data_IF_419143591433
#
_entry.id   IF_419143591433
#
_cell.length_a   1.000
_cell.length_b   1.000
_cell.length_c   1.000
_cell.angle_alpha   90.00
_cell.angle_beta   90.00
_cell.angle_gamma   90.00
#
_symmetry.space_group_name_H-M   'P 1'
#
loop_
_entity.id
_entity.type
_entity.pdbx_description
1 polymer ?
#
# COMPACT_ATOMS: atom_id res chain seq x y z
N UNK A 1 -71.32 -2.52 3.40
CA UNK A 1 -71.97 -2.65 4.66
C UNK A 1 -70.62 -3.23 5.29
N UNK A 2 -69.60 -1.88 5.68
CA UNK A 2 -69.34 -1.46 7.02
C UNK A 2 -68.20 -1.03 6.69
N UNK A 3 -67.49 0.21 6.16
CA UNK A 3 -67.69 1.97 6.83
C UNK A 3 -66.72 1.34 7.86
N UNK A 4 -65.46 2.10 8.14
CA UNK A 4 -64.87 3.00 9.27
C UNK A 4 -63.51 3.28 9.38
N UNK A 5 -62.88 3.81 9.21
CA UNK A 5 -62.69 5.50 9.62
C UNK A 5 -60.92 5.51 9.84
N UNK A 6 -60.33 5.66 9.47
CA UNK A 6 -58.84 6.32 9.61
C UNK A 6 -59.16 7.70 10.82
N UNK A 7 -58.18 8.00 11.85
CA UNK A 7 -57.88 9.26 12.02
C UNK A 7 -56.21 9.55 11.55
N UNK A 8 -55.93 10.43 11.30
CA UNK A 8 -55.06 11.30 10.75
C UNK A 8 -54.58 12.46 12.53
N UNK A 9 -53.83 12.48 13.10
CA UNK A 9 -53.10 13.87 13.74
C UNK A 9 -51.62 13.65 13.58
N UNK A 10 -51.24 15.09 13.20
CA UNK A 10 -50.78 16.12 13.77
C UNK A 10 -49.22 16.42 13.96
N UNK A 11 -49.00 17.77 12.89
CA UNK A 11 -48.03 18.25 12.75
C UNK A 11 -48.08 18.81 14.17
N UNK A 12 -46.15 19.31 14.51
CA UNK A 12 -46.02 20.07 15.22
C UNK A 12 -44.63 20.70 14.76
N UNK A 13 -44.40 22.37 14.11
CA UNK A 13 -43.31 22.64 14.00
C UNK A 13 -42.86 22.97 15.46
N UNK A 14 -41.26 23.51 14.82
CA UNK A 14 -40.52 25.13 15.51
C UNK A 14 -40.03 24.98 17.07
N UNK A 15 -38.99 24.79 16.79
CA UNK A 15 -37.91 26.18 17.42
C UNK A 15 -36.52 25.80 17.10
N UNK A 16 -36.36 27.11 16.29
CA UNK A 16 -35.13 27.68 16.39
C UNK A 16 -34.48 28.54 17.28
N UNK A 17 -33.19 28.49 17.84
CA UNK A 17 -32.59 28.95 18.98
C UNK A 17 -31.58 29.47 18.04
N UNK A 18 -31.14 30.48 17.70
CA UNK A 18 -30.14 31.04 17.54
C UNK A 18 -29.52 31.62 18.70
N UNK A 19 -27.73 31.52 18.95
CA UNK A 19 -27.06 31.96 19.90
C UNK A 19 -25.65 32.65 19.21
N UNK A 20 -25.48 33.68 19.08
CA UNK A 20 -24.85 34.31 18.47
C UNK A 20 -23.78 34.58 20.06
N UNK A 21 -22.36 34.21 20.10
CA UNK A 21 -21.12 34.72 21.19
C UNK A 21 -20.44 35.26 20.03
N UNK A 22 -19.87 36.75 20.44
CA UNK A 22 -19.45 37.49 20.14
C UNK A 22 -17.49 36.82 20.64
N UNK A 23 -16.43 37.02 19.64
CA UNK A 23 -15.60 36.61 20.22
C UNK A 23 -14.40 37.97 20.23
N UNK A 24 -14.12 38.28 21.27
CA UNK A 24 -13.09 39.08 22.15
C UNK A 24 -12.08 38.92 21.36
N UNK A 25 -10.93 39.75 21.03
CA UNK A 25 -9.76 39.94 20.01
C UNK A 25 -8.90 40.38 21.40
N UNK A 26 -7.93 39.37 22.27
CA UNK A 26 -6.69 40.08 22.79
C UNK A 26 -5.53 39.74 22.07
N UNK A 27 -4.84 40.86 21.56
CA UNK A 27 -3.81 41.11 21.29
C UNK A 27 -2.58 40.49 22.47
N UNK A 28 -1.55 40.51 22.25
CA UNK A 28 -0.52 39.81 23.02
C UNK A 28 0.19 40.31 21.88
N UNK A 29 1.59 41.11 22.07
CA UNK A 29 3.19 41.92 22.04
C UNK A 29 3.53 40.81 22.31
N UNK A 30 4.23 39.66 22.10
CA UNK A 30 5.39 39.62 22.19
C UNK A 30 7.03 39.66 21.60
N UNK A 31 7.69 40.48 22.09
CA UNK A 31 9.00 40.98 21.83
C UNK A 31 9.96 40.45 21.38
N UNK A 32 10.84 41.10 20.33
CA UNK A 32 11.85 40.77 19.48
C UNK A 32 13.26 40.79 19.95
N UNK A 33 14.07 39.18 19.94
CA UNK A 33 15.02 39.10 21.06
C UNK A 33 15.98 38.56 19.18
N UNK A 34 16.84 39.37 18.77
CA UNK A 34 18.01 39.44 17.81
C UNK A 34 18.91 38.78 18.15
N UNK A 35 19.15 37.03 17.57
CA UNK A 35 21.34 36.78 17.72
C UNK A 35 21.64 36.70 16.35
N UNK A 36 22.48 37.26 16.68
CA UNK A 36 23.46 37.60 15.61
C UNK A 36 24.25 36.25 16.04
N UNK A 37 23.94 34.97 14.69
CA UNK A 37 25.20 34.07 14.56
C UNK A 37 26.17 34.54 13.39
N UNK A 38 27.16 33.95 14.07
CA UNK A 38 28.76 34.67 12.54
C UNK A 38 28.53 33.59 12.33
N UNK A 39 29.09 33.79 10.32
CA UNK A 39 29.07 32.08 9.93
C UNK A 39 30.91 32.30 9.54
N UNK A 40 31.52 31.22 10.15
CA UNK A 40 32.94 30.91 9.32
C UNK A 40 32.52 30.40 8.34
N UNK A 41 33.29 31.05 7.60
CA UNK A 41 33.81 30.17 6.25
C UNK A 41 34.79 29.45 6.33
N UNK A 42 34.95 28.29 6.11
CA UNK A 42 36.40 27.46 6.03
C UNK A 42 36.52 27.01 4.71
N UNK A 43 37.46 27.27 3.75
CA UNK A 43 37.85 27.58 2.41
C UNK A 43 38.72 25.75 2.58
N UNK A 44 38.05 24.81 2.20
CA UNK A 44 39.11 23.37 1.77
C UNK A 44 39.50 22.78 0.25
N UNK A 45 40.45 23.51 -0.11
CA UNK A 45 41.53 23.55 -1.42
C UNK A 45 41.59 21.97 -1.66
N UNK A 46 41.33 21.63 -2.87
CA UNK A 46 40.60 20.33 -2.99
C UNK A 46 42.62 20.52 -3.89
N UNK A 47 43.55 19.22 -3.99
CA UNK A 47 44.83 19.20 -5.23
C UNK A 47 44.17 18.54 -6.21
N UNK A 48 44.76 19.22 -7.10
CA UNK A 48 44.87 18.36 -8.69
C UNK A 48 45.64 17.24 -9.20
N UNK A 49 45.60 16.26 -9.19
CA UNK A 49 46.55 15.60 -9.67
C UNK A 49 46.38 15.47 -11.06
N UNK A 50 47.63 15.94 -11.49
CA UNK A 50 48.38 15.55 -12.86
C UNK A 50 48.68 14.22 -13.42
N UNK A 51 48.15 13.47 -14.27
CA UNK A 51 48.56 12.34 -14.54
C UNK A 51 50.14 12.17 -15.61
N UNK A 52 50.99 11.56 -15.16
CA UNK A 52 52.05 11.53 -17.07
C UNK A 52 52.04 10.29 -16.62
N UNK A 53 52.28 9.53 -17.94
CA UNK A 53 52.08 8.30 -18.40
C UNK A 53 53.80 8.29 -18.53
N UNK A 54 54.67 6.64 -18.20
CA UNK A 54 55.49 6.16 -18.33
C UNK A 54 55.46 5.08 -19.01
N UNK A 55 55.93 5.00 -20.21
CA UNK A 55 56.10 3.58 -20.80
C UNK A 55 57.47 2.95 -20.36
N UNK A 56 57.84 1.48 -19.61
CA UNK A 56 59.09 1.21 -19.47
C UNK A 56 58.60 -0.17 -20.11
N UNK A 57 59.52 -0.61 -21.29
CA UNK A 57 60.04 -1.85 -22.21
C UNK A 57 60.76 -2.64 -21.50
N UNK A 58 60.06 -3.96 -21.83
CA UNK A 58 60.79 -5.38 -21.31
C UNK A 58 61.80 -5.36 -21.36
N UNK A 59 62.76 -6.44 -20.61
CA UNK A 59 64.05 -7.34 -20.96
C UNK A 59 63.97 -8.01 -20.27
N UNK A 60 64.33 -9.72 -20.63
CA UNK A 60 64.23 -10.80 -20.17
C UNK A 60 66.05 -11.08 -19.89
N UNK A 61 65.88 -11.89 -18.58
CA UNK A 61 66.97 -12.87 -18.72
C UNK A 61 66.45 -13.47 -17.85
N UNK A 62 66.60 -15.00 -18.34
CA UNK A 62 66.38 -16.27 -17.62
C UNK A 62 67.40 -16.65 -16.76
N UNK A 63 67.12 -17.48 -15.57
CA UNK A 63 67.98 -17.66 -14.67
C UNK A 63 67.15 -19.29 -14.42
N UNK A 64 67.94 -20.74 -14.36
CA UNK A 64 67.05 -21.73 -14.39
C UNK A 64 67.64 -21.78 -12.91
N UNK A 65 67.02 -22.51 -11.65
CA UNK A 65 67.21 -23.01 -10.19
C UNK A 65 66.37 -23.88 -9.97
N UNK A 66 66.72 -25.10 -9.51
CA UNK A 66 66.37 -26.49 -9.11
C UNK A 66 65.58 -26.38 -8.23
N UNK A 67 64.26 -27.77 -7.88
CA UNK A 67 62.95 -27.92 -7.32
C UNK A 67 63.56 -28.26 -6.02
N UNK A 68 63.18 -27.12 -5.24
CA UNK A 68 62.72 -27.53 -3.89
C UNK A 68 61.06 -28.22 -3.60
N UNK A 69 61.65 -29.58 -2.83
CA UNK A 69 60.53 -30.14 -2.83
C UNK A 69 59.55 -29.45 -1.41
N UNK A 70 59.14 -29.02 -1.67
CA UNK A 70 57.63 -28.29 -0.70
C UNK A 70 56.18 -29.46 -0.32
N UNK A 71 55.80 -30.24 0.54
CA UNK A 71 54.90 -30.79 0.83
C UNK A 71 53.69 -29.90 1.28
N UNK A 72 52.75 -29.81 -0.05
CA UNK A 72 51.40 -29.12 0.02
C UNK A 72 50.46 -29.81 1.19
N UNK A 73 50.43 -28.90 2.16
CA UNK A 73 49.35 -29.31 3.33
C UNK A 73 48.11 -29.91 2.46
N UNK A 74 47.43 -30.90 2.26
CA UNK A 74 45.95 -30.71 2.01
C UNK A 74 45.17 -30.39 2.57
N UNK A 75 44.73 -28.72 2.11
CA UNK A 75 43.26 -28.64 2.26
C UNK A 75 42.23 -29.70 2.26
N UNK A 76 41.91 -30.48 2.98
CA UNK A 76 40.47 -31.29 3.20
C UNK A 76 39.58 -30.33 2.96
N UNK A 77 38.87 -30.51 1.31
CA UNK A 77 37.32 -29.29 1.66
C UNK A 77 36.66 -30.45 1.90
N UNK A 78 36.12 -29.91 3.08
CA UNK A 78 35.00 -30.76 3.57
C UNK A 78 33.70 -29.98 2.85
N UNK A 79 33.65 -30.96 1.98
CA UNK A 79 32.42 -31.11 1.03
C UNK A 79 31.12 -31.66 1.91
N UNK A 80 30.63 -30.88 2.95
CA UNK A 80 29.25 -30.79 3.33
C UNK A 80 28.59 -29.65 2.57
N UNK A 81 28.18 -29.59 1.21
CA UNK A 81 27.26 -28.90 1.26
C UNK A 81 26.35 -29.37 1.81
N UNK A 82 25.95 -28.67 2.60
CA UNK A 82 24.19 -28.24 3.31
C UNK A 82 23.70 -28.24 2.15
N UNK A 83 23.02 -29.53 2.25
CA UNK A 83 21.67 -29.38 1.17
C UNK A 83 20.52 -28.26 1.83
N UNK A 84 20.42 -27.20 1.47
CA UNK A 84 19.56 -26.06 1.34
C UNK A 84 18.80 -26.28 0.61
N UNK A 85 17.70 -26.76 1.89
CA UNK A 85 16.39 -27.38 2.04
C UNK A 85 15.77 -26.41 1.80
N UNK A 86 14.48 -26.23 1.72
CA UNK A 86 13.89 -25.21 1.46
C UNK A 86 13.15 -25.19 2.46
N UNK A 87 12.85 -23.79 3.50
CA UNK A 87 11.96 -24.16 4.46
C UNK A 87 10.77 -23.67 4.06
N UNK A 88 10.01 -24.18 4.94
CA UNK A 88 8.65 -23.73 5.31
C UNK A 88 8.42 -23.10 5.79
N UNK A 89 7.52 -22.14 5.23
CA UNK A 89 6.82 -20.73 5.78
C UNK A 89 5.46 -20.90 5.80
N UNK A 90 5.43 -20.77 7.42
CA UNK A 90 4.52 -20.68 8.08
C UNK A 90 3.71 -19.00 8.17
N UNK A 91 2.07 -19.07 7.81
CA UNK A 91 1.25 -18.06 8.52
C UNK A 91 0.89 -18.24 10.04
N UNK A 92 1.73 -17.10 10.38
CA UNK A 92 1.25 -17.19 11.61
C UNK A 92 0.09 -16.50 12.25
N UNK A 93 -0.21 -15.65 11.38
CA UNK A 93 -1.83 -14.63 11.50
C UNK A 93 -1.54 -13.58 11.09
N UNK A 94 -2.57 -12.65 11.13
CA UNK A 94 -2.34 -10.97 10.38
C UNK A 94 -3.56 -10.16 11.55
N UNK A 95 -2.95 -8.86 11.13
CA UNK A 95 -4.16 -7.92 11.82
C UNK A 95 -4.45 -7.37 10.84
N UNK A 96 -5.56 -6.43 11.23
CA UNK A 96 -6.10 -4.94 9.91
C UNK A 96 -7.09 -4.18 10.88
N UNK A 97 -6.90 -2.68 9.76
CA UNK A 97 -7.50 -1.82 10.47
C UNK A 97 -9.29 -2.11 10.00
N UNK A 98 -10.43 -1.65 10.40
CA UNK A 98 -11.95 -1.95 10.13
C UNK A 98 -11.62 -0.90 8.40
N UNK A 99 -12.42 -1.39 7.25
CA UNK A 99 -12.30 -1.08 6.15
C UNK A 99 -13.06 0.10 5.76
N UNK A 100 -13.28 0.92 5.39
CA UNK A 100 -13.65 2.36 5.74
C UNK A 100 -14.74 2.81 4.10
N UNK A 101 -15.65 3.35 3.98
CA UNK A 101 -16.24 3.83 2.32
C UNK A 101 -14.75 4.87 2.18
N UNK A 102 -14.84 5.32 0.80
CA UNK A 102 -14.06 6.42 0.47
C UNK A 102 -14.69 7.51 1.07
N UNK A 103 -14.14 8.57 1.34
CA UNK A 103 -14.45 9.91 1.53
C UNK A 103 -15.75 10.36 2.74
N UNK A 104 -15.43 9.18 3.66
CA UNK A 104 -16.06 8.54 5.31
C UNK A 104 -14.98 9.16 6.16
N UNK A 105 -14.84 8.15 6.97
CA UNK A 105 -14.12 7.88 8.21
C UNK A 105 -13.11 8.40 8.54
N UNK A 106 -12.09 7.85 7.44
CA UNK A 106 -10.83 7.96 7.27
C UNK A 106 -10.35 9.15 6.40
N UNK A 107 -11.34 10.39 6.16
CA UNK A 107 -11.02 11.02 5.28
C UNK A 107 -9.82 12.13 5.36
N UNK A 108 -9.41 11.89 7.26
CA UNK A 108 -8.29 12.71 6.85
C UNK A 108 -7.08 11.75 7.38
N UNK A 109 -7.09 10.25 7.45
CA UNK A 109 -5.74 9.54 7.57
C UNK A 109 -5.19 9.34 6.22
N UNK A 110 -4.38 9.23 6.59
CA UNK A 110 -3.05 8.72 5.44
C UNK A 110 -2.85 7.25 5.81
N UNK A 111 -1.85 6.82 4.76
CA UNK A 111 -1.28 5.41 4.70
C UNK A 111 -1.03 5.12 5.39
N UNK A 112 0.23 6.09 6.24
CA UNK A 112 1.35 5.82 6.90
C UNK A 112 0.40 6.02 8.65
N UNK A 113 -0.47 6.72 8.58
CA UNK A 113 -1.33 6.37 9.54
C UNK A 113 -2.23 5.03 9.98
N UNK A 114 -2.81 4.65 8.44
CA UNK A 114 -3.64 3.10 8.48
C UNK A 114 -2.84 2.21 8.59
N UNK A 115 -1.40 2.19 8.18
CA UNK A 115 -0.35 1.13 8.23
C UNK A 115 0.25 0.97 9.33
N UNK A 116 0.60 2.06 10.19
CA UNK A 116 1.10 2.25 11.26
C UNK A 116 -0.02 1.24 12.63
N UNK A 117 -0.73 1.86 11.96
CA UNK A 117 -2.18 1.20 13.09
C UNK A 117 -2.41 -0.28 13.04
N UNK A 118 -2.41 -0.47 11.81
CA UNK A 118 -3.00 -1.98 11.44
C UNK A 118 -1.02 -2.89 11.98
N UNK A 119 -0.15 -2.36 11.89
CA UNK A 119 1.36 -2.65 12.66
C UNK A 119 1.16 -2.71 14.33
N UNK A 120 0.93 -1.84 14.70
CA UNK A 120 1.21 -1.88 15.59
C UNK A 120 -0.45 -3.14 16.69
N UNK A 121 -1.17 -3.00 15.96
CA UNK A 121 -2.25 -4.20 16.26
C UNK A 121 -1.97 -5.57 16.03
N UNK A 122 -0.90 -5.72 14.63
CA UNK A 122 0.01 -6.96 14.95
C UNK A 122 1.17 -7.18 16.19
N UNK A 123 1.74 -6.22 16.32
CA UNK A 123 2.67 -6.10 17.07
C UNK A 123 2.10 -6.17 18.49
N UNK A 124 1.33 -5.75 19.10
CA UNK A 124 0.73 -6.16 20.19
C UNK A 124 0.14 -7.30 20.15
N UNK A 125 -0.60 -8.39 19.06
CA UNK A 125 -0.69 -9.40 19.47
C UNK A 125 -0.11 -10.77 19.28
N UNK A 126 0.93 -10.26 18.83
CA UNK A 126 2.02 -11.20 18.31
C UNK A 126 3.43 -10.71 19.64
N UNK A 127 2.71 -10.31 20.61
CA UNK A 127 3.94 -9.70 21.27
C UNK A 127 5.29 -9.25 20.92
N UNK A 128 5.61 -8.52 19.84
CA UNK A 128 6.60 -8.12 19.01
C UNK A 128 7.21 -6.82 19.20
N UNK A 129 7.01 -6.48 20.72
CA UNK A 129 7.79 -5.13 20.75
C UNK A 129 8.94 -4.97 21.17
N UNK A 130 9.74 -4.38 20.55
CA UNK A 130 11.30 -4.07 21.14
C UNK A 130 12.21 -5.81 20.25
N UNK A 131 11.05 -6.04 19.40
CA UNK A 131 12.15 -7.35 18.59
C UNK A 131 12.44 -6.92 17.04
N UNK A 132 13.55 -6.73 17.01
CA UNK A 132 13.92 -6.78 15.62
C UNK A 132 13.65 -7.84 14.96
N UNK A 133 12.54 -8.06 13.97
CA UNK A 133 12.50 -8.69 12.35
C UNK A 133 13.42 -8.76 11.31
N UNK A 134 13.78 -9.55 10.71
CA UNK A 134 14.27 -9.70 9.36
C UNK A 134 13.88 -9.04 8.12
N UNK A 135 12.08 -8.84 8.52
CA UNK A 135 12.44 -7.79 7.45
C UNK A 135 10.54 -7.27 7.53
N UNK A 136 9.99 -5.93 7.19
CA UNK A 136 8.85 -5.37 6.83
C UNK A 136 8.67 -5.00 5.24
N UNK A 137 7.93 -5.79 4.77
CA UNK A 137 7.80 -5.11 3.30
C UNK A 137 6.03 -5.00 2.66
N UNK A 138 5.53 -3.67 2.50
CA UNK A 138 4.53 -3.65 2.14
C UNK A 138 4.39 -2.37 0.98
N UNK A 139 2.77 -1.96 0.75
CA UNK A 139 3.36 -0.74 -0.59
C UNK A 139 1.60 -0.19 -0.23
N UNK A 140 1.30 0.96 -1.21
CA UNK A 140 0.19 1.46 -1.58
C UNK A 140 0.21 1.96 -3.32
N UNK A 141 -0.62 1.45 -4.08
CA UNK A 141 -1.00 2.30 -5.01
C UNK A 141 -1.09 3.72 -5.32
N UNK A 142 -2.07 4.06 -4.54
CA UNK A 142 -1.56 5.91 -4.14
C UNK A 142 -1.22 5.92 -2.92
N UNK A 143 -0.04 6.60 -3.23
CA UNK A 143 1.22 7.37 -2.69
C UNK A 143 1.17 8.72 -2.99
N UNK A 144 1.18 9.58 -1.96
CA UNK A 144 1.52 10.72 -1.89
C UNK A 144 3.27 11.05 -2.24
N UNK A 145 3.86 12.03 -3.35
CA UNK A 145 5.38 12.05 -3.02
C UNK A 145 6.20 12.64 -1.60
N UNK A 146 5.28 12.91 -0.73
CA UNK A 146 6.08 12.63 0.40
C UNK A 146 6.03 11.11 1.04
N UNK A 147 5.66 10.20 0.43
CA UNK A 147 5.98 8.65 0.96
C UNK A 147 6.81 7.87 0.06
N UNK A 148 7.87 8.16 0.02
CA UNK A 148 9.02 7.83 -0.54
C UNK A 148 9.40 6.19 -0.03
N UNK A 149 9.24 6.02 1.09
CA UNK A 149 9.48 4.75 1.93
C UNK A 149 8.13 4.47 3.33
N UNK A 150 7.31 4.69 2.67
CA UNK A 150 5.93 4.25 3.75
C UNK A 150 6.31 3.57 4.53
N UNK A 151 6.53 2.11 3.98
CA UNK A 151 6.53 0.84 5.15
C UNK A 151 7.67 1.44 6.36
N UNK A 152 8.86 1.99 5.80
CA UNK A 152 9.96 1.83 6.81
C UNK A 152 9.60 3.12 7.68
N UNK A 153 9.09 4.33 7.05
CA UNK A 153 8.34 5.56 8.49
C UNK A 153 7.33 4.79 9.01
N UNK A 154 6.30 3.54 8.69
CA UNK A 154 5.30 2.97 9.34
C UNK A 154 6.12 2.12 10.70
N UNK A 155 7.40 1.60 10.14
CA UNK A 155 8.12 0.43 11.65
C UNK A 155 8.78 1.89 12.63
N UNK A 156 8.81 2.39 11.84
CA UNK A 156 9.83 3.81 13.04
C UNK A 156 8.46 4.16 13.74
N UNK A 157 7.22 4.10 13.59
CA UNK A 157 6.20 4.35 14.17
C UNK A 157 5.70 3.84 15.42
N UNK A 158 6.32 2.41 14.90
CA UNK A 158 5.49 1.46 16.00
C UNK A 158 6.72 1.11 17.13
N UNK A 159 6.10 -0.25 17.92
CA UNK A 159 7.44 -0.77 18.93
C UNK A 159 8.46 -1.68 18.55
N UNK A 160 8.28 -1.80 17.41
CA UNK A 160 9.28 -2.56 16.93
C UNK A 160 10.40 -1.97 17.21
N UNK A 161 11.96 -3.10 17.23
CA UNK A 161 13.24 -2.64 17.21
C UNK A 161 13.27 -1.59 15.65
N UNK A 162 13.86 -0.54 15.97
CA UNK A 162 14.40 0.55 14.75
C UNK A 162 15.51 -0.34 13.98
N UNK A 163 15.88 -1.13 14.45
CA UNK A 163 16.64 -0.99 12.82
C UNK A 163 15.82 -2.65 12.27
N UNK A 164 14.51 -2.66 12.66
CA UNK A 164 14.00 -3.89 11.59
C UNK A 164 14.17 -3.00 10.11
N UNK A 165 14.34 -3.48 8.90
CA UNK A 165 14.27 -3.40 7.95
C UNK A 165 13.50 -3.26 7.32
N UNK A 166 13.15 -2.79 6.27
CA UNK A 166 11.95 -2.21 5.33
C UNK A 166 11.36 -1.22 4.47
N UNK A 167 11.03 -1.64 3.54
CA UNK A 167 10.91 -0.99 2.09
C UNK A 167 9.88 -1.46 1.29
N UNK A 168 8.87 -0.56 0.64
CA UNK A 168 7.84 -0.58 -0.79
C UNK A 168 8.17 -1.49 -1.78
N UNK A 169 7.07 -2.08 -2.24
CA UNK A 169 6.79 -2.17 -3.19
C UNK A 169 5.34 -1.77 -4.06
N UNK A 170 4.90 -2.43 -5.03
CA UNK A 170 3.99 -1.72 -6.01
C UNK A 170 3.42 -3.14 -7.06
N UNK A 171 2.33 -3.20 -6.89
CA UNK A 171 2.04 -4.21 -7.79
C UNK A 171 0.45 -4.17 -8.10
N UNK A 172 0.15 -2.83 -7.86
CA UNK A 172 -1.50 -3.04 -8.49
C UNK A 172 -2.05 -3.22 -6.78
N UNK A 173 -3.45 -4.01 -7.22
CA UNK A 173 -4.14 -4.14 -6.16
C UNK A 173 -3.38 -5.62 -5.66
N UNK A 174 -2.88 -6.73 -6.45
CA UNK A 174 -1.26 -7.50 -5.89
C UNK A 174 -0.50 -7.11 -4.75
N UNK A 175 -0.32 -5.96 -4.60
CA UNK A 175 0.98 -5.11 -3.59
C UNK A 175 1.19 -6.17 -2.27
N UNK A 176 -0.17 -5.93 -1.87
CA UNK A 176 0.10 -6.82 -0.68
C UNK A 176 0.34 -8.40 -0.12
N UNK A 177 -0.24 -9.15 -1.94
CA UNK A 177 0.24 -10.40 -1.80
C UNK A 177 1.68 -11.11 -2.27
N UNK A 178 2.41 -9.92 -3.47
CA UNK A 178 3.36 -10.19 -3.57
C UNK A 178 4.32 -9.57 -2.78
N UNK A 179 4.19 -8.40 -1.49
CA UNK A 179 4.44 -8.33 -0.33
C UNK A 179 5.19 -9.37 1.11
N UNK A 180 3.81 -10.30 0.51
CA UNK A 180 3.70 -11.92 1.06
C UNK A 180 4.50 -12.84 0.77
N UNK A 181 4.72 -12.88 -0.73
CA UNK A 181 5.41 -13.61 -1.65
C UNK A 181 7.47 -13.64 -1.46
N UNK A 182 7.82 -12.03 -1.86
CA UNK A 182 9.23 -11.63 -1.12
C UNK A 182 9.65 -11.95 0.24
N UNK A 183 8.71 -11.91 1.14
CA UNK A 183 8.97 -12.29 2.74
C UNK A 183 9.10 -13.93 2.63
N UNK A 184 8.26 -14.50 2.44
CA UNK A 184 7.82 -15.49 2.15
C UNK A 184 9.65 -16.45 1.51
N UNK A 185 9.64 -16.06 0.86
CA UNK A 185 10.94 -16.04 -0.43
C UNK A 185 12.12 -16.48 0.56
N UNK A 186 12.30 -15.14 1.21
CA UNK A 186 13.63 -14.85 2.03
C UNK A 186 13.58 -15.76 3.41
N UNK A 187 12.65 -16.35 3.83
CA UNK A 187 12.25 -17.01 4.78
C UNK A 187 12.70 -18.49 4.30
N UNK A 188 12.11 -19.40 3.23
CA UNK A 188 12.09 -20.20 2.66
C UNK A 188 13.82 -20.61 2.18
N UNK A 189 14.27 -19.34 1.91
CA UNK A 189 16.04 -19.23 1.70
C UNK A 189 16.65 -19.35 2.72
N UNK A 190 16.07 -19.32 3.90
CA UNK A 190 16.74 -19.13 5.26
C UNK A 190 17.69 -17.54 5.39
N UNK A 191 17.13 -16.80 4.43
CA UNK A 191 17.77 -15.71 4.60
C UNK A 191 17.21 -14.13 5.96
N UNK A 192 16.24 -14.66 6.31
CA UNK A 192 15.58 -14.22 7.30
C UNK A 192 14.63 -15.11 8.00
N UNK A 193 14.20 -15.00 9.76
CA UNK A 193 13.53 -16.14 9.82
C UNK A 193 12.00 -15.79 10.01
N UNK A 194 11.73 -14.66 10.38
CA UNK A 194 10.34 -14.04 10.46
C UNK A 194 10.22 -12.86 9.77
N UNK A 195 9.62 -12.45 9.25
CA UNK A 195 8.79 -10.81 8.57
C UNK A 195 7.59 -10.83 8.61
N UNK A 196 7.17 -9.65 8.10
CA UNK A 196 5.62 -8.73 7.96
C UNK A 196 5.53 -8.67 6.55
N UNK A 197 4.49 -9.00 5.97
CA UNK A 197 3.65 -8.40 4.67
C UNK A 197 2.31 -7.54 4.91
N UNK A 198 2.61 -6.80 3.95
CA UNK A 198 1.22 -6.02 3.49
C UNK A 198 0.97 -5.22 2.73
N UNK A 199 0.26 -4.75 3.27
CA UNK A 199 -0.79 -3.41 2.40
C UNK A 199 -1.77 -2.47 3.09
N UNK A 200 -1.76 -1.32 2.45
CA UNK A 200 -2.62 0.25 2.13
C UNK A 200 -2.93 0.57 1.54
N UNK A 201 -3.97 1.61 1.03
CA UNK A 201 -5.11 2.23 0.58
C UNK A 201 -5.76 3.02 1.24
N UNK A 202 -5.58 4.19 0.50
CA UNK A 202 -6.66 5.24 0.83
C UNK A 202 -7.45 5.98 -0.72
N UNK A 203 -8.17 6.29 -0.94
CA UNK A 203 -9.02 6.97 -2.10
C UNK A 203 -9.43 8.53 -1.22
N UNK A 204 -9.21 8.50 -0.18
CA UNK A 204 -9.95 9.81 0.34
C UNK A 204 -8.74 11.01 0.84
N UNK A 205 -7.15 10.28 0.85
CA UNK A 205 -6.07 10.92 0.64
C UNK A 205 -5.61 10.82 -0.68
N UNK A 206 -6.04 11.03 -1.68
CA UNK A 206 -6.51 10.69 -2.63
C UNK A 206 -4.72 11.51 -3.15
N UNK A 207 -3.68 11.20 -4.11
CA UNK A 207 -2.45 11.66 -4.21
C UNK A 207 -2.68 13.26 -5.23
N UNK A 208 -3.13 14.00 -5.33
CA UNK A 208 -3.65 15.18 -6.49
C UNK A 208 -2.30 15.62 -6.71
N UNK A 209 -1.74 15.24 -8.01
CA UNK A 209 -0.41 16.26 -8.37
C UNK A 209 -0.80 17.43 -8.96
N UNK A 210 0.73 18.03 -9.72
CA UNK A 210 0.44 19.25 -10.19
C UNK A 210 0.19 18.65 -11.76
N UNK A 211 -0.37 19.58 -12.29
CA UNK A 211 -0.40 18.95 -14.07
C UNK A 211 0.66 19.01 -14.63
N UNK A 212 1.48 18.35 -15.57
CA UNK A 212 2.41 18.20 -15.83
C UNK A 212 3.06 19.55 -16.81
N UNK A 213 2.22 20.17 -17.56
CA UNK A 213 2.75 22.16 -17.64
C UNK A 213 3.03 22.63 -16.72
N UNK A 214 2.40 22.35 -15.84
CA UNK A 214 2.35 23.63 -13.86
C UNK A 214 3.70 22.91 -14.04
N UNK A 215 3.66 21.85 -13.49
CA UNK A 215 5.19 21.16 -12.72
C UNK A 215 6.51 21.69 -13.89
N UNK A 216 6.40 21.46 -15.03
CA UNK A 216 7.34 21.57 -15.85
C UNK A 216 8.00 23.11 -15.90
N UNK A 217 6.91 24.01 -16.04
CA UNK A 217 6.87 25.40 -15.89
C UNK A 217 7.70 25.91 -14.61
N UNK A 218 7.36 25.17 -13.79
CA UNK A 218 7.62 25.40 -12.09
C UNK A 218 9.61 25.15 -11.96
N UNK A 219 9.63 23.76 -12.47
CA UNK A 219 10.97 23.00 -12.79
C UNK A 219 11.71 24.51 -13.60
N UNK A 220 11.37 24.50 -14.94
CA UNK A 220 12.24 25.65 -15.78
C UNK A 220 12.02 27.05 -14.70
N UNK A 221 11.28 27.53 -14.09
CA UNK A 221 11.68 28.46 -13.34
C UNK A 221 12.37 28.43 -12.50
N UNK A 222 12.94 27.44 -11.51
CA UNK A 222 13.88 27.06 -10.34
C UNK A 222 15.10 27.01 -10.54
N UNK A 223 15.65 27.19 -12.23
CA UNK A 223 16.76 26.62 -13.27
C UNK A 223 16.72 28.01 -13.59
N UNK A 224 15.80 28.99 -13.87
CA UNK A 224 15.67 30.35 -15.02
C UNK A 224 16.98 31.12 -14.20
N UNK A 225 17.29 31.72 -15.09
CA UNK A 225 18.85 32.51 -14.06
C UNK A 225 18.79 34.23 -14.69
N UNK A 226 17.59 34.14 -16.01
CA UNK A 226 17.35 35.61 -16.33
C UNK A 226 15.45 35.94 -16.15
N UNK A 227 15.45 37.17 -15.81
CA UNK A 227 13.45 37.38 -15.74
C UNK A 227 13.11 37.38 -16.87
N UNK A 228 13.62 37.49 -17.86
CA UNK A 228 13.45 36.98 -19.70
C UNK A 228 12.78 35.32 -19.62
N UNK A 229 14.07 34.45 -18.88
CA UNK A 229 13.45 33.44 -19.38
C UNK A 229 12.55 32.64 -18.14
N UNK A 230 12.28 33.36 -17.05
CA UNK A 230 11.26 33.31 -16.01
C UNK A 230 9.85 33.66 -16.04
N UNK A 231 9.86 35.03 -17.23
CA UNK A 231 8.70 34.92 -17.79
C UNK A 231 7.84 34.16 -19.01
N UNK A 232 9.12 33.28 -19.82
CA UNK A 232 8.77 32.38 -20.71
C UNK A 232 8.50 31.10 -20.10
N UNK A 233 8.67 30.96 -18.80
CA UNK A 233 8.75 29.31 -18.26
C UNK A 233 7.08 29.90 -17.44
N UNK A 234 6.58 30.85 -17.63
CA UNK A 234 5.45 31.28 -16.66
C UNK A 234 4.50 31.00 -18.21
N UNK A 235 4.47 31.87 -19.10
CA UNK A 235 3.70 32.17 -20.24
C UNK A 235 3.53 30.48 -20.56
N UNK A 236 3.85 29.24 -20.80
CA UNK A 236 3.69 27.78 -20.75
C UNK A 236 2.69 27.46 -19.65
N UNK A 237 2.18 28.12 -19.00
CA UNK A 237 1.32 27.17 -17.86
C UNK A 237 0.46 27.73 -18.39
N UNK A 238 -0.93 26.85 -18.87
CA UNK A 238 -2.36 26.15 -19.13
C UNK A 238 -2.79 25.79 -17.93
N UNK A 239 -3.92 27.21 -17.67
CA UNK A 239 -5.10 26.77 -16.78
C UNK A 239 -5.79 25.84 -16.67
N UNK A 240 -6.04 25.16 -17.71
CA UNK A 240 -6.89 23.77 -17.79
C UNK A 240 -5.62 22.31 -17.71
N UNK A 241 -3.92 22.48 -16.85
CA UNK A 241 -3.24 21.66 -16.66
C UNK A 241 -2.85 21.99 -15.49
N UNK A 242 -3.48 22.24 -14.99
CA UNK A 242 -3.13 22.83 -13.23
C UNK A 242 -3.09 21.58 -12.30
N UNK A 243 -3.70 20.18 -12.54
CA UNK A 243 -3.96 19.50 -11.08
C UNK A 243 -3.83 18.27 -12.34
N UNK A 244 -3.34 17.28 -11.58
CA UNK A 244 -3.30 15.69 -12.07
C UNK A 244 -4.03 14.68 -11.00
N UNK A 245 -5.02 14.08 -10.77
CA UNK A 245 -5.40 13.32 -10.16
C UNK A 245 -5.53 12.27 -10.96
N UNK A 246 -5.14 11.03 -9.50
CA UNK A 246 -5.11 9.48 -10.13
C UNK A 246 -6.42 9.40 -10.72
N UNK A 247 -6.47 8.63 -12.14
CA UNK A 247 -7.52 8.35 -12.65
C UNK A 247 -7.87 6.23 -11.94
N UNK A 248 -8.99 6.38 -12.09
CA UNK A 248 -9.51 5.06 -11.76
C UNK A 248 -9.77 4.31 -13.65
N UNK A 249 -8.75 4.06 -13.95
CA UNK A 249 -8.65 3.48 -15.37
C UNK A 249 -7.71 3.23 -15.92
N UNK A 250 -7.53 2.08 -16.43
CA UNK A 250 -6.11 1.44 -16.90
C UNK A 250 -5.65 2.24 -18.68
N UNK A 251 -4.31 3.04 -18.31
CA UNK A 251 -3.92 3.63 -19.21
C UNK A 251 -3.95 3.48 -20.60
N UNK A 252 -4.15 2.13 -20.95
CA UNK A 252 -3.86 2.14 -22.73
C UNK A 252 -5.00 1.40 -23.31
N UNK A 253 -6.21 1.29 -22.55
CA UNK A 253 -7.81 0.97 -22.69
C UNK A 253 -8.54 2.17 -22.57
N UNK A 254 -7.88 3.15 -21.28
CA UNK A 254 -9.27 4.07 -20.92
C UNK A 254 -10.57 3.41 -20.26
N UNK A 255 -10.60 2.08 -20.21
CA UNK A 255 -11.65 1.37 -19.35
C UNK A 255 -11.26 1.73 -17.98
N UNK A 256 -12.77 1.37 -16.99
CA UNK A 256 -12.73 1.59 -15.76
C UNK A 256 -12.22 -0.52 -14.95
N UNK A 257 -11.79 -0.54 -14.12
CA UNK A 257 -11.65 -1.86 -13.53
C UNK A 257 -13.15 -2.32 -13.60
N UNK A 258 -14.43 -2.03 -13.43
CA UNK A 258 -15.39 -2.53 -13.29
C UNK A 258 -15.84 -2.83 -15.05
N UNK A 259 -15.15 -1.86 -15.93
CA UNK A 259 -15.50 -2.27 -17.14
C UNK A 259 -14.66 -3.63 -17.72
N UNK A 260 -13.36 -3.89 -17.66
CA UNK A 260 -12.40 -5.36 -17.45
C UNK A 260 -13.44 -6.51 -17.02
N UNK A 261 -14.06 -6.08 -15.73
CA UNK A 261 -14.66 -7.17 -14.95
C UNK A 261 -16.22 -7.43 -15.81
N UNK A 262 -16.59 -6.64 -16.34
CA UNK A 262 -17.62 -6.81 -17.41
C UNK A 262 -17.54 -7.70 -18.67
N UNK A 263 -16.21 -7.84 -19.16
CA UNK A 263 -15.78 -8.42 -20.39
C UNK A 263 -15.51 -9.44 -19.93
N UNK A 264 -14.99 -9.87 -18.80
CA UNK A 264 -14.14 -11.10 -18.26
C UNK A 264 -15.88 -11.52 -17.83
N UNK A 265 -16.72 -11.21 -17.20
CA UNK A 265 -18.12 -11.92 -16.85
C UNK A 265 -19.15 -12.40 -18.50
N UNK A 266 -18.79 -11.65 -19.73
CA UNK A 266 -19.36 -11.97 -20.66
C UNK A 266 -18.52 -12.57 -21.60
N UNK A 267 -17.00 -12.80 -21.34
CA UNK A 267 -16.15 -14.04 -22.26
C UNK A 267 -15.97 -15.45 -20.85
N UNK A 268 -16.58 -14.90 -20.32
CA UNK A 268 -16.66 -16.65 -19.26
C UNK A 268 -18.50 -16.58 -19.08
N UNK A 269 -19.43 -16.14 -19.72
CA UNK A 269 -20.40 -17.03 -18.99
C UNK A 269 -21.05 -16.71 -18.63
N UNK A 270 -21.04 -15.54 -17.50
CA UNK A 270 -21.12 -15.39 -15.89
C UNK A 270 -22.10 -14.99 -16.11
N UNK A 271 -23.39 -15.48 -15.09
CA UNK A 271 -24.67 -14.49 -15.08
C UNK A 271 -24.91 -13.76 -14.12
N UNK A 272 -25.99 -12.82 -14.52
CA UNK A 272 -26.07 -12.05 -13.39
C UNK A 272 -26.66 -12.36 -12.23
N UNK A 273 -27.61 -13.20 -11.98
CA UNK A 273 -27.81 -13.95 -10.58
C UNK A 273 -26.69 -14.44 -9.93
N UNK A 274 -25.65 -15.18 -10.92
CA UNK A 274 -24.49 -15.58 -10.13
C UNK A 274 -23.54 -14.74 -9.18
N UNK A 275 -23.51 -13.75 -10.26
CA UNK A 275 -22.91 -12.19 -9.75
C UNK A 275 -23.43 -11.68 -8.29
N UNK A 276 -25.31 -11.91 -8.45
CA UNK A 276 -26.02 -11.15 -7.03
C UNK A 276 -26.02 -11.70 -6.30
N UNK A 277 -26.10 -13.62 -6.32
CA UNK A 277 -25.93 -14.40 -5.63
C UNK A 277 -24.69 -14.46 -4.67
N UNK A 278 -23.35 -14.15 -5.15
CA UNK A 278 -21.87 -14.22 -4.72
C UNK A 278 -22.27 -12.81 -4.13
N UNK A 279 -22.68 -11.58 -4.39
CA UNK A 279 -22.35 -10.48 -3.42
C UNK A 279 -23.48 -10.34 -2.26
N UNK A 280 -24.45 -11.05 -2.06
CA UNK A 280 -25.73 -11.21 -1.25
C UNK A 280 -24.66 -12.25 -0.09
N UNK A 281 -24.76 -13.36 -0.53
CA UNK A 281 -23.99 -14.25 0.24
C UNK A 281 -22.62 -13.57 0.94
N UNK A 282 -21.81 -12.91 0.39
CA UNK A 282 -20.56 -12.38 0.61
C UNK A 282 -20.98 -11.54 1.93
N UNK A 283 -21.88 -10.46 1.61
CA UNK A 283 -22.14 -9.85 2.69
C UNK A 283 -22.83 -10.55 4.37
N UNK A 284 -23.39 -11.69 3.60
CA UNK A 284 -24.39 -12.15 4.98
C UNK A 284 -23.46 -12.93 5.49
N UNK A 285 -22.19 -13.46 5.18
CA UNK A 285 -21.12 -14.42 5.60
C UNK A 285 -20.51 -13.66 6.63
N UNK A 286 -20.25 -11.91 6.08
CA UNK A 286 -19.49 -11.44 6.63
C UNK A 286 -20.13 -11.02 8.19
N UNK A 287 -21.70 -10.81 8.05
CA UNK A 287 -22.57 -10.20 8.91
C UNK A 287 -22.12 -11.55 10.05
N UNK A 288 -22.81 -12.40 9.66
CA UNK A 288 -22.42 -13.36 10.24
C UNK A 288 -21.10 -13.99 11.07
N UNK A 289 -20.08 -13.47 10.24
CA UNK A 289 -18.27 -13.70 11.04
C UNK A 289 -18.30 -12.78 12.44
N UNK A 290 -19.49 -11.27 12.06
CA UNK A 290 -19.17 -10.68 12.86
C UNK A 290 -19.73 -10.48 14.12
N UNK A 291 -20.99 -11.66 14.21
CA UNK A 291 -21.92 -11.87 15.16
C UNK A 291 -21.47 -12.66 16.16
N UNK A 292 -20.59 -13.92 15.05
CA UNK A 292 -19.90 -14.88 15.96
C UNK A 292 -18.76 -14.68 16.68
N UNK A 293 -17.95 -13.27 16.50
CA UNK A 293 -16.94 -12.48 17.43
C UNK A 293 -15.58 -13.42 16.33
N UNK A 294 -15.63 -14.08 15.02
CA UNK A 294 -14.53 -13.99 13.90
C UNK A 294 -13.48 -12.83 13.94
N UNK A 295 -13.79 -11.59 13.75
CA UNK A 295 -12.76 -11.25 13.90
C UNK A 295 -12.44 -10.30 15.45
N UNK A 296 -12.65 -10.47 16.24
CA UNK A 296 -12.63 -9.98 17.57
C UNK A 296 -11.07 -9.69 18.05
N UNK A 297 -10.14 -10.91 17.12
CA UNK A 297 -8.77 -10.76 16.98
C UNK A 297 -7.97 -10.25 16.29
N UNK A 298 -8.38 -9.78 15.04
CA UNK A 298 -7.64 -9.83 13.82
C UNK A 298 -7.89 -8.37 13.51
N UNK A 299 -9.18 -7.21 13.95
CA UNK A 299 -9.20 -6.04 14.27
C UNK A 299 -8.90 -5.01 14.92
N UNK A 300 -8.04 -4.46 14.64
CA UNK A 300 -7.61 -3.22 15.52
C UNK A 300 -8.77 -1.47 15.29
N UNK A 301 -9.39 -1.67 16.10
CA UNK A 301 -10.18 -0.48 15.55
C UNK A 301 -9.33 0.78 15.26
N UNK A 302 -9.49 1.83 14.91
CA UNK A 302 -9.28 2.66 14.04
C UNK A 302 -10.15 4.08 13.69
N UNK A 303 -9.85 5.02 14.14
CA UNK A 303 -10.83 6.80 14.09
C UNK A 303 -12.19 5.92 14.10
N UNK A 304 -12.21 5.53 15.41
CA UNK A 304 -13.99 5.22 15.52
C UNK A 304 -14.64 4.45 15.06
N UNK A 305 -14.11 3.53 14.07
CA UNK A 305 -14.77 2.34 13.92
C UNK A 305 -13.95 1.13 14.37
N UNK A 306 -14.69 0.04 14.68
CA UNK A 306 -14.63 -1.24 14.94
C UNK A 306 -14.82 -2.28 13.92
N UNK A 307 -15.47 -2.16 12.92
CA UNK A 307 -15.87 -3.19 11.98
C UNK A 307 -16.21 -2.05 10.51
N UNK A 308 -16.14 -2.97 9.40
CA UNK A 308 -16.63 -2.62 7.86
C UNK A 308 -17.36 -1.97 8.24
N UNK A 309 -17.56 -0.48 7.26
CA UNK A 309 -18.81 -0.08 7.30
C UNK A 309 -19.68 -0.05 5.85
N UNK A 310 -18.75 -1.00 4.62
CA UNK A 310 -19.61 -1.14 3.66
C UNK A 310 -20.28 -2.16 3.73
N UNK A 311 -20.40 -3.14 4.83
CA UNK A 311 -21.26 -3.94 5.25
C UNK A 311 -22.52 -3.69 4.95
N UNK A 312 -23.41 -4.53 4.48
CA UNK A 312 -25.13 -4.36 4.44
C UNK A 312 -25.41 -6.05 4.75
N UNK A 313 -25.64 -6.18 5.61
CA UNK A 313 -26.18 -7.63 6.18
C UNK A 313 -27.69 -7.99 5.45
N UNK A 314 -28.18 -6.85 5.02
CA UNK A 314 -29.71 -6.96 4.58
C UNK A 314 -29.77 -7.07 3.18
N UNK A 315 -28.55 -7.47 2.69
CA UNK A 315 -28.69 -7.97 1.06
C UNK A 315 -28.73 -9.17 0.62
N UNK A 316 -29.75 -9.39 -0.43
CA UNK A 316 -30.34 -9.95 -1.25
C UNK A 316 -30.30 -10.08 -2.59
N UNK A 317 -30.24 -11.49 -2.73
CA UNK A 317 -30.12 -11.55 -4.34
C UNK A 317 -31.44 -10.89 -5.12
N UNK A 318 -32.56 -10.92 -4.59
CA UNK A 318 -34.25 -10.40 -5.30
C UNK A 318 -33.73 -8.90 -5.01
N UNK A 319 -33.07 -8.62 -4.21
CA UNK A 319 -33.07 -6.72 -3.65
C UNK A 319 -32.19 -6.51 -4.79
N UNK A 320 -30.76 -6.95 -5.52
CA UNK A 320 -29.66 -6.77 -5.96
C UNK A 320 -30.01 -7.19 -7.66
N UNK A 321 -30.88 -7.90 -7.77
CA UNK A 321 -31.60 -7.80 -9.10
C UNK A 321 -32.08 -7.04 -10.02
N UNK A 322 -32.67 -5.60 -8.82
CA UNK A 322 -33.27 -4.49 -9.06
C UNK A 322 -32.25 -3.49 -9.67
N UNK A 323 -31.32 -3.75 -9.59
CA UNK A 323 -30.36 -3.04 -9.64
C UNK A 323 -29.89 -2.99 -11.13
N UNK A 324 -29.73 -1.19 -11.53
CA UNK A 324 -29.11 -1.51 -13.42
C UNK A 324 -27.95 -1.67 -13.27
N UNK A 325 -27.09 -1.85 -14.11
CA UNK A 325 -25.82 -2.26 -14.87
C UNK A 325 -25.21 -0.84 -15.05
N UNK A 326 -23.72 -0.72 -14.09
CA UNK A 326 -22.85 0.81 -14.26
C UNK A 326 -21.59 0.73 -14.85
N UNK A 327 -21.72 -0.42 -15.08
CA UNK A 327 -20.22 -0.99 -15.79
C UNK A 327 -20.71 -2.09 -16.92
N UNK A 328 -19.65 -1.85 -18.30
CA UNK A 328 -20.23 -2.22 -19.65
C UNK A 328 -21.62 -1.52 -20.16
N UNK A 329 -21.89 -2.15 -21.45
CA UNK A 329 -22.21 -1.80 -22.70
C UNK A 329 -23.39 -2.49 -22.91
N UNK A 330 -24.68 -2.01 -23.50
CA UNK A 330 -25.47 -2.73 -24.10
C UNK A 330 -26.19 -3.67 -23.10
N UNK A 331 -27.48 -4.12 -23.60
CA UNK A 331 -28.23 -5.38 -23.23
C UNK A 331 -27.75 -6.41 -22.30
N UNK A 332 -26.31 -7.07 -22.77
CA UNK A 332 -25.96 -8.18 -22.09
C UNK A 332 -24.69 -7.05 -20.72
N UNK A 333 -24.94 -6.18 -20.25
CA UNK A 333 -24.04 -5.62 -19.22
C UNK A 333 -24.63 -6.11 -18.00
N UNK A 334 -24.11 -7.04 -16.93
CA UNK A 334 -24.50 -7.10 -15.80
C UNK A 334 -23.91 -6.86 -14.16
N UNK A 335 -22.72 -6.03 -14.77
CA UNK A 335 -22.34 -5.45 -12.91
C UNK A 335 -22.77 -4.31 -12.89
N UNK A 336 -23.77 -4.47 -11.56
CA UNK A 336 -24.24 -2.95 -10.99
C UNK A 336 -23.03 -2.51 -9.69
N UNK A 337 -23.74 -1.48 -9.47
CA UNK A 337 -23.23 -1.32 -7.77
C UNK A 337 -23.03 -2.02 -6.87
N UNK A 338 -24.52 -2.74 -6.88
CA UNK A 338 -24.39 -3.77 -5.71
C UNK A 338 -23.91 -4.88 -5.86
N UNK A 339 -23.03 -5.74 -6.82
CA UNK A 339 -22.40 -6.98 -7.42
C UNK A 339 -21.14 -6.33 -7.46
N UNK A 340 -20.64 -4.90 -7.20
CA UNK A 340 -18.93 -4.49 -7.30
C UNK A 340 -19.01 -3.74 -6.16
N UNK A 341 -17.24 -4.07 -5.84
CA UNK A 341 -16.82 -3.32 -4.32
C UNK A 341 -16.94 -2.06 -4.79
N UNK A 342 -17.21 -0.85 -3.93
CA UNK A 342 -17.03 0.11 -3.72
C UNK A 342 -15.58 0.84 -3.22
N UNK A 343 -15.03 1.69 -3.92
CA UNK A 343 -13.90 2.49 -3.04
C UNK A 343 -13.98 2.77 -1.74
N UNK A 344 -12.68 2.08 -1.03
CA UNK A 344 -12.03 1.82 -0.05
C UNK A 344 -11.18 2.56 0.88
N UNK A 345 -11.06 2.35 1.97
CA UNK A 345 -9.78 3.03 2.71
C UNK A 345 -9.09 1.79 4.18
N UNK A 346 -8.27 1.27 4.05
CA UNK A 346 -7.93 0.40 4.56
C UNK A 346 -6.71 0.13 4.95
N UNK A 347 -5.79 -0.94 5.69
CA UNK A 347 -4.79 -1.23 5.83
C UNK A 347 -4.60 -3.05 6.70
N UNK A 348 -3.83 -3.42 5.65
CA UNK A 348 -3.56 -5.36 6.71
C UNK A 348 -2.57 -5.80 6.65
N UNK A 349 -2.03 -6.46 7.47
CA UNK A 349 -0.78 -6.92 7.47
C UNK A 349 -0.63 -8.79 7.87
N UNK A 350 0.12 -9.19 7.44
CA UNK A 350 0.26 -10.54 7.69
C UNK A 350 1.78 -11.02 8.49
N UNK A 351 1.59 -11.77 9.52
CA UNK A 351 3.28 -12.28 10.36
C UNK A 351 3.43 -13.82 9.42
N UNK A 352 4.77 -13.62 9.26
CA UNK A 352 5.15 -14.75 8.23
C UNK A 352 6.14 -15.10 8.85
N UNK A 353 7.02 -16.38 9.16
CA UNK A 353 8.13 -17.21 9.55
C UNK A 353 8.28 -18.65 9.29
N UNK A 354 9.77 -18.98 9.37
CA UNK A 354 9.73 -20.13 9.32
C UNK A 354 9.14 -20.87 10.29
N UNK A 355 8.82 -22.44 10.11
CA UNK A 355 8.18 -23.47 10.91
C UNK A 355 8.65 -22.94 12.42
N UNK A 356 10.58 -23.92 12.56
CA UNK A 356 11.11 -23.49 13.58
C UNK A 356 11.60 -22.23 14.44
N UNK A 357 11.16 -21.20 13.91
CA UNK A 357 10.95 -19.97 14.25
C UNK A 357 9.52 -19.52 15.26
N UNK A 358 8.83 -19.69 14.50
CA UNK A 358 7.28 -20.63 15.11
C UNK A 358 6.83 -21.14 16.29
N UNK A 359 7.80 -22.54 16.09
CA UNK A 359 7.90 -23.42 17.26
C UNK A 359 8.75 -22.91 18.73
N UNK A 360 9.69 -22.48 17.93
CA UNK A 360 10.45 -21.93 18.98
C UNK A 360 10.42 -20.66 19.77
N UNK A 361 9.20 -19.59 19.24
CA UNK A 361 8.61 -18.27 19.94
C UNK A 361 6.99 -18.62 20.62
N UNK A 362 6.81 -19.93 20.61
CA UNK A 362 5.42 -20.62 20.81
C UNK A 362 4.15 -20.31 19.90
N UNK A 363 4.07 -19.98 18.54
CA UNK A 363 3.43 -19.34 17.97
C UNK A 363 2.61 -20.59 17.30
N UNK A 364 1.38 -20.74 17.34
CA UNK A 364 0.24 -21.55 16.27
C UNK A 364 0.87 -21.43 15.05
N UNK A 365 0.97 -22.20 13.88
CA UNK A 365 0.95 -22.56 12.35
C UNK A 365 -0.65 -22.15 12.15
N UNK A 366 -1.24 -21.27 11.48
CA UNK A 366 -2.34 -21.56 11.18
C UNK A 366 -2.65 -21.90 9.68
N UNK A 367 -1.50 -21.75 8.72
CA UNK A 367 -1.28 -22.09 7.59
C UNK A 367 -0.17 -22.22 7.00
N UNK A 368 0.54 -22.78 5.63
CA UNK A 368 1.77 -23.01 5.19
C UNK A 368 1.49 -21.90 3.89
N UNK A 369 2.41 -20.96 3.49
CA UNK A 369 2.21 -20.60 2.01
C UNK A 369 3.18 -22.00 0.89
N UNK A 370 2.82 -22.47 0.03
CA UNK A 370 3.23 -23.98 -0.24
C UNK A 370 3.57 -23.20 -1.53
N UNK A 371 2.42 -22.20 -2.29
CA UNK A 371 2.89 -22.20 -3.79
C UNK A 371 2.65 -20.49 -3.83
N UNK A 372 3.05 -19.49 -5.11
CA UNK A 372 3.07 -18.35 -5.26
C UNK A 372 3.29 -18.09 -6.92
N UNK A 373 2.30 -17.66 -7.45
CA UNK A 373 2.10 -17.24 -9.10
C UNK A 373 1.67 -15.58 -9.06
N UNK A 374 2.83 -15.20 -10.63
CA UNK A 374 1.84 -13.81 -10.78
C UNK A 374 1.81 -14.54 -12.29
N UNK A 375 1.08 -14.15 -13.01
CA UNK A 375 0.64 -14.07 -14.44
C UNK A 375 0.09 -12.61 -15.01
N UNK A 376 0.26 -12.84 -16.01
CA UNK A 376 -0.08 -11.49 -17.22
C UNK A 376 -0.88 -11.75 -18.19
N UNK A 377 -1.62 -11.27 -18.89
CA UNK A 377 -2.65 -11.18 -19.74
C UNK A 377 -2.61 -10.56 -21.26
N UNK A 378 -2.65 -10.61 -22.23
CA UNK A 378 -2.45 -9.32 -23.41
C UNK A 378 -3.98 -8.95 -23.31
N UNK A 379 -4.55 -8.03 -22.35
CA UNK A 379 -5.77 -7.59 -22.95
C UNK A 379 -5.60 -6.02 -23.18
N UNK A 380 -5.05 -5.84 -24.42
CA UNK A 380 -5.30 -4.78 -24.73
C UNK A 380 -5.10 -5.16 -26.34
N UNK A 381 -4.80 -6.10 -26.79
CA UNK A 381 -4.91 -6.57 -28.55
C UNK A 381 -5.48 -7.52 -28.50
N UNK A 382 -5.50 -8.82 -27.58
CA UNK A 382 -6.51 -9.95 -27.76
C UNK A 382 -7.33 -9.90 -26.77
N UNK A 383 -7.63 -8.61 -26.30
CA UNK A 383 -9.18 -8.51 -25.66
C UNK A 383 -9.42 -9.56 -24.41
N UNK A 384 -8.38 -10.06 -23.86
CA UNK A 384 -8.81 -11.03 -22.78
C UNK A 384 -9.15 -9.75 -21.62
N UNK A 385 -10.05 -10.88 -20.66
CA UNK A 385 -10.52 -9.98 -19.37
C UNK A 385 -8.86 -9.72 -18.48
N UNK A 386 -8.37 -8.51 -18.17
CA UNK A 386 -7.72 -8.12 -17.41
C UNK A 386 -7.83 -8.05 -15.58
N UNK A 387 -9.03 -8.76 -15.75
CA UNK A 387 -9.32 -9.07 -14.03
C UNK A 387 -9.84 -10.84 -13.92
N UNK A 388 -8.71 -11.66 -14.72
CA UNK A 388 -8.46 -12.53 -14.93
C UNK A 388 -7.55 -13.39 -13.47
#
# INVERSE_FOLDING_TARGET
KTTQENPAVENSAQETVSNTSKATSTTSKSADTTSKAASTTTKTTRPRSTGRSTKTTASSTSTKAAPSKTTKPSVQQDKTMSQNTVRRVAIIGGNRIPFARSNGAYFTASNIDMFTASLNGLVERFNLQGQRLGEVVAGAVLKHSRDFNMTRECVLNTQLAPETPAFDLQQACGTGLQAAFLVANKIALGQIEVGIAGGVDTTSDAPIALGDGLRKALLELNIAKTGKDRLKALAKINVKDLMDAPKNGEPRTGLAMGDHAAITALEWNIAREAQDELAASSHQKMAKAYEEGFFDDLITPFLGLSRDNNLRADSTAEKLAKLKPVFGKGEAATMTAGNSTPLTDGASCVLLASEEWAKANGHEVLAYLTFQETAAVDFVEKKEGLLM
#
